data_IF_615432469682
#
_entry.id   IF_615432469682
#
_cell.length_a   1.000
_cell.length_b   1.000
_cell.length_c   1.000
_cell.angle_alpha   90.00
_cell.angle_beta   90.00
_cell.angle_gamma   90.00
#
_symmetry.space_group_name_H-M   'P 1'
#
loop_
_entity.id
_entity.type
_entity.pdbx_description
1 polymer ?
#
# COMPACT_ATOMS: atom_id res chain seq x y z
N UNK A 1 10.33 -2.57 34.58
CA UNK A 1 10.09 -3.03 33.62
C UNK A 1 10.74 -3.72 32.97
N UNK A 2 10.60 -5.32 32.82
CA UNK A 2 11.86 -5.78 32.21
C UNK A 2 11.14 -5.76 30.79
N UNK A 3 12.35 -5.37 29.77
CA UNK A 3 12.19 -5.97 28.32
C UNK A 3 11.89 -6.98 27.84
N UNK A 4 10.58 -6.75 26.94
CA UNK A 4 10.37 -8.33 26.46
C UNK A 4 10.67 -8.73 25.35
N UNK A 5 11.23 -10.08 25.55
CA UNK A 5 12.04 -10.49 24.60
C UNK A 5 10.97 -10.67 23.14
N UNK A 6 12.19 -11.05 22.11
CA UNK A 6 11.18 -10.87 20.75
C UNK A 6 9.99 -12.07 20.36
N UNK A 7 9.41 -13.30 21.18
CA UNK A 7 8.51 -14.20 21.44
C UNK A 7 7.60 -12.95 22.01
N UNK A 8 7.47 -12.64 23.09
CA UNK A 8 6.43 -11.91 23.94
C UNK A 8 6.42 -10.82 22.91
N UNK A 9 7.06 -10.14 22.21
CA UNK A 9 6.74 -9.17 21.82
C UNK A 9 5.38 -9.68 20.54
N UNK A 10 6.22 -10.46 19.58
CA UNK A 10 5.44 -11.14 18.75
C UNK A 10 4.02 -11.53 18.96
N UNK A 11 3.46 -12.42 20.41
CA UNK A 11 2.38 -12.75 20.90
C UNK A 11 1.63 -11.80 21.25
N UNK A 12 1.94 -10.55 21.71
CA UNK A 12 1.37 -9.35 21.58
C UNK A 12 1.20 -8.29 20.88
N UNK A 13 2.10 -8.42 19.63
CA UNK A 13 1.60 -8.21 19.10
C UNK A 13 0.15 -8.26 18.19
N UNK A 14 0.62 -9.85 17.68
CA UNK A 14 -1.20 -10.68 17.25
C UNK A 14 -1.83 -10.72 17.96
N UNK A 15 -1.94 -10.77 19.79
CA UNK A 15 -3.25 -10.34 20.18
C UNK A 15 -3.79 -8.89 19.86
N UNK A 16 -3.02 -7.83 19.99
CA UNK A 16 -3.42 -6.99 19.22
C UNK A 16 -3.99 -6.27 18.40
N UNK A 17 -3.40 -7.42 17.10
CA UNK A 17 -4.10 -7.22 15.36
C UNK A 17 -5.42 -7.69 15.50
N UNK A 18 -5.54 -9.52 16.33
CA UNK A 18 -6.55 -10.01 16.40
C UNK A 18 -7.70 -9.36 17.03
N UNK A 19 -7.42 -8.55 18.38
CA UNK A 19 -8.46 -7.71 18.49
C UNK A 19 -9.12 -6.41 17.97
N UNK A 20 -7.86 -5.73 17.28
CA UNK A 20 -8.46 -4.70 16.43
C UNK A 20 -9.11 -5.26 15.30
N UNK A 21 -8.86 -6.73 14.41
CA UNK A 21 -9.66 -6.97 13.40
C UNK A 21 -11.11 -7.17 14.06
N UNK A 22 -11.30 -7.83 15.17
CA UNK A 22 -12.31 -8.38 15.84
C UNK A 22 -13.22 -6.95 15.95
N UNK A 23 -13.00 -5.99 16.67
CA UNK A 23 -13.62 -4.73 16.96
C UNK A 23 -13.95 -3.71 16.05
N UNK A 24 -13.08 -4.03 14.63
CA UNK A 24 -13.43 -3.33 13.53
C UNK A 24 -14.55 -3.87 12.90
N UNK A 25 -14.36 -5.32 12.68
CA UNK A 25 -15.69 -6.54 12.56
C UNK A 25 -17.04 -5.85 13.23
N UNK A 26 -17.03 -5.77 14.19
CA UNK A 26 -18.41 -5.96 15.62
C UNK A 26 -18.72 -4.40 15.26
N UNK A 27 -17.77 -2.96 14.89
CA UNK A 27 -18.45 -2.34 14.53
C UNK A 27 -18.42 -1.59 12.62
N UNK A 28 -18.45 -2.71 12.15
CA UNK A 28 -18.71 -2.67 11.19
C UNK A 28 -17.84 -1.77 9.93
N UNK A 29 -16.24 -1.55 10.40
CA UNK A 29 -15.58 -0.96 9.71
C UNK A 29 -15.23 -1.98 8.52
N UNK A 30 -14.24 -1.29 7.76
CA UNK A 30 -13.45 -2.53 6.56
C UNK A 30 -12.04 -2.73 7.09
N UNK A 31 -12.17 -4.36 7.56
CA UNK A 31 -11.62 -4.76 8.55
C UNK A 31 -10.18 -5.61 6.96
N UNK A 32 -10.63 -5.33 5.65
CA UNK A 32 -9.60 -5.44 4.70
C UNK A 32 -8.95 -4.66 4.45
N UNK A 33 -9.63 -3.34 4.36
CA UNK A 33 -8.17 -2.04 4.26
C UNK A 33 -7.66 -1.55 5.48
N UNK A 34 -8.14 -2.45 6.63
CA UNK A 34 -6.99 -2.19 7.77
C UNK A 34 -5.97 -3.31 7.15
N UNK A 35 -6.67 -4.05 7.17
CA UNK A 35 -5.30 -5.71 6.91
C UNK A 35 -3.95 -4.76 5.59
N UNK A 36 -4.68 -3.93 4.80
CA UNK A 36 -4.04 -3.63 2.84
C UNK A 36 -3.31 -2.45 3.90
N UNK A 37 -3.64 -1.91 4.46
CA UNK A 37 -2.68 -0.99 5.17
C UNK A 37 -1.80 -1.52 6.51
N UNK A 38 -1.97 -3.05 6.86
CA UNK A 38 -1.37 -3.51 8.02
C UNK A 38 -1.28 -5.27 7.86
N UNK A 39 -0.38 -5.17 6.72
CA UNK A 39 -0.08 -6.86 5.83
C UNK A 39 -0.14 -8.10 7.76
N UNK A 40 0.29 -7.43 8.76
CA UNK A 40 -0.02 -8.40 9.98
C UNK A 40 -1.33 -8.73 10.02
N UNK A 41 -2.07 -7.86 10.10
CA UNK A 41 -3.67 -8.16 10.15
C UNK A 41 -3.75 -9.15 9.01
N UNK A 42 -3.51 -9.56 8.57
CA UNK A 42 -3.62 -10.41 6.97
C UNK A 42 -4.21 -11.94 7.56
N UNK A 43 -3.55 -12.38 8.68
CA UNK A 43 -3.34 -13.54 9.14
C UNK A 43 -5.02 -13.78 9.95
N UNK A 44 -5.53 -12.97 10.28
CA UNK A 44 -6.61 -12.91 11.26
C UNK A 44 -7.93 -12.52 10.26
N UNK A 45 -8.05 -12.52 9.01
CA UNK A 45 -8.55 -12.28 8.09
C UNK A 45 -9.17 -13.54 8.05
N UNK A 46 -11.07 -13.84 7.81
CA UNK A 46 -11.61 -14.78 7.38
C UNK A 46 -11.03 -15.29 6.11
N UNK A 47 -11.91 -16.34 5.42
CA UNK A 47 -11.32 -17.15 3.97
C UNK A 47 -12.40 -15.42 3.24
N UNK A 48 -13.19 -14.95 2.99
CA UNK A 48 -13.95 -14.14 2.16
C UNK A 48 -13.20 -12.67 2.25
N UNK A 49 -12.61 -12.81 3.34
CA UNK A 49 -12.41 -11.18 3.56
C UNK A 49 -10.60 -11.42 2.91
N UNK A 50 -9.82 -12.46 2.88
CA UNK A 50 -8.87 -12.68 2.37
C UNK A 50 -9.05 -13.04 1.19
N UNK A 51 -9.99 -13.18 0.38
CA UNK A 51 -10.07 -13.41 -1.00
C UNK A 51 -10.22 -11.42 -1.46
N UNK A 52 -11.22 -11.34 -1.14
CA UNK A 52 -11.33 -9.88 -1.33
C UNK A 52 -10.00 -8.72 -1.04
N UNK A 53 -9.35 -9.06 -0.01
CA UNK A 53 -8.14 -8.52 0.06
C UNK A 53 -6.69 -8.47 -1.11
N UNK A 54 -6.72 -9.89 -1.06
CA UNK A 54 -6.05 -9.88 -2.84
C UNK A 54 -6.58 -9.42 -3.87
N UNK A 55 -8.10 -9.54 -4.15
CA UNK A 55 -8.54 -8.64 -5.33
C UNK A 55 -8.22 -6.98 -4.79
N UNK A 56 -8.34 -6.48 -3.93
CA UNK A 56 -8.00 -5.15 -3.76
C UNK A 56 -6.68 -4.94 -3.65
N UNK A 57 -5.94 -5.51 -3.42
CA UNK A 57 -4.61 -5.87 -3.38
C UNK A 57 -4.28 -5.69 -4.94
N UNK A 58 -4.15 -6.45 -5.68
CA UNK A 58 -3.92 -6.40 -7.35
C UNK A 58 -4.46 -5.56 -7.75
N UNK A 59 -5.71 -4.48 -7.71
CA UNK A 59 -6.40 -3.40 -8.21
C UNK A 59 -5.30 -2.31 -7.73
N UNK A 60 -4.98 -2.52 -6.33
CA UNK A 60 -4.31 -1.21 -5.71
C UNK A 60 -2.48 -1.27 -6.79
N UNK A 61 -2.13 -2.67 -7.33
CA UNK A 61 -1.13 -2.03 -7.99
C UNK A 61 -1.29 -1.73 -9.23
N UNK A 62 -1.91 -2.35 -9.70
CA UNK A 62 -2.73 -1.93 -11.16
C UNK A 62 -2.17 -0.29 -11.24
N UNK A 63 -3.28 0.40 -10.33
CA UNK A 63 -3.49 1.58 -10.27
C UNK A 63 -1.86 2.23 -10.01
N UNK A 64 -1.23 1.66 -9.55
CA UNK A 64 0.11 1.92 -8.68
C UNK A 64 1.02 2.19 -9.66
N UNK A 65 1.02 0.96 -10.85
CA UNK A 65 1.59 0.82 -12.34
C UNK A 65 1.29 1.42 -13.28
N UNK A 66 -0.26 2.28 -13.32
CA UNK A 66 -0.64 3.07 -14.18
C UNK A 66 -0.26 4.27 -13.84
N UNK A 67 -0.24 5.11 -13.02
CA UNK A 67 0.51 6.14 -12.69
C UNK A 67 1.86 6.40 -12.21
N UNK A 68 3.12 5.08 -12.25
CA UNK A 68 4.30 5.43 -12.51
C UNK A 68 4.74 5.40 -13.70
N UNK A 69 3.91 4.74 -15.22
CA UNK A 69 3.82 5.20 -16.56
C UNK A 69 3.42 6.37 -17.08
N UNK A 70 2.43 7.19 -16.42
CA UNK A 70 1.90 8.39 -16.32
C UNK A 70 3.27 9.41 -15.70
N UNK A 71 3.45 9.36 -15.16
CA UNK A 71 4.59 10.10 -14.09
C UNK A 71 6.18 9.93 -15.48
N UNK A 72 6.11 8.60 -15.54
CA UNK A 72 7.52 8.68 -16.30
C UNK A 72 7.45 9.15 -18.46
N UNK A 73 6.11 8.89 -18.69
CA UNK A 73 5.69 9.66 -19.63
C UNK A 73 5.62 11.21 -19.73
N UNK A 74 5.61 11.80 -18.71
CA UNK A 74 5.16 13.46 -18.41
C UNK A 74 7.26 13.90 -18.18
N UNK A 75 7.67 12.96 -17.58
CA UNK A 75 9.51 13.53 -17.35
C UNK A 75 9.90 13.19 -18.87
N UNK A 76 9.37 12.25 -19.53
CA UNK A 76 9.80 12.02 -21.03
C UNK A 76 9.60 13.55 -21.70
N UNK A 77 7.91 13.76 -21.56
CA UNK A 77 7.25 15.09 -22.51
C UNK A 77 8.72 16.21 -22.26
N UNK A 78 8.61 16.25 -20.82
CA UNK A 78 9.63 17.70 -20.55
C UNK A 78 11.30 17.79 -20.83
N UNK A 79 11.36 16.23 -20.97
CA UNK A 79 13.04 16.96 -21.29
C UNK A 79 13.18 16.68 -22.75
N UNK A 80 11.96 16.22 -23.34
CA UNK A 80 11.48 16.97 -24.56
C UNK A 80 11.69 18.11 -25.34
N UNK A 81 10.77 18.57 -24.49
CA UNK A 81 10.26 20.23 -24.09
C UNK A 81 11.48 20.90 -24.24
N UNK A 82 12.42 20.22 -23.07
CA UNK A 82 13.60 21.12 -22.69
C UNK A 82 14.94 20.99 -23.89
N UNK A 83 14.81 20.07 -23.95
CA UNK A 83 15.64 19.72 -25.36
C UNK A 83 15.60 20.33 -27.00
N UNK A 84 14.45 20.48 -27.29
CA UNK A 84 13.80 21.60 -28.14
C UNK A 84 14.05 23.08 -27.66
N UNK A 85 13.55 23.19 -26.90
CA UNK A 85 14.02 24.89 -26.14
C UNK A 85 15.47 25.70 -26.19
N UNK A 86 16.44 24.39 -25.94
CA UNK A 86 17.84 24.61 -25.92
C UNK A 86 18.56 24.30 -27.73
N UNK A 87 17.86 23.59 -28.43
CA UNK A 87 18.39 23.69 -30.02
C UNK A 87 17.77 25.43 -30.72
N UNK A 88 16.12 25.54 -30.26
CA UNK A 88 16.62 27.04 -31.22
C UNK A 88 16.81 28.24 -30.68
N UNK A 89 17.18 28.24 -28.93
CA UNK A 89 18.35 29.45 -28.36
C UNK A 89 19.81 29.27 -29.30
N UNK A 90 20.13 28.29 -29.77
CA UNK A 90 21.59 28.16 -30.50
C UNK A 90 21.08 28.65 -31.71
N UNK A 91 20.29 28.59 -32.12
CA UNK A 91 19.77 29.11 -33.77
C UNK A 91 19.81 30.60 -33.97
N UNK A 92 19.64 31.28 -33.06
CA UNK A 92 19.95 32.79 -32.79
C UNK A 92 21.01 33.57 -32.84
#
# INVERSE_FOLDING_TARGET
MSKLNAEQRKTRDNERFSQRVDERRVKGEDVVAYALANDKAYKFLTKSEKHSFKERQAAQGEVAQQNSKLKQQQELAKIEEGFFEDEDALST
#
